data_IF_803705670870
#
_entry.id   IF_803705670870
#
_cell.length_a   1.000
_cell.length_b   1.000
_cell.length_c   1.000
_cell.angle_alpha   90.00
_cell.angle_beta   90.00
_cell.angle_gamma   90.00
#
_symmetry.space_group_name_H-M   'P 1'
#
loop_
_entity.id
_entity.type
_entity.pdbx_description
1 polymer ?
#
# COMPACT_ATOMS: atom_id res chain seq x y z
N UNK A 1 16.86 -23.74 2.12
CA UNK A 1 15.55 -23.48 2.02
C UNK A 1 14.04 -24.46 2.10
N UNK A 2 13.65 -24.34 3.23
CA UNK A 2 12.60 -24.74 3.79
C UNK A 2 11.38 -24.95 4.78
N UNK A 3 12.23 -24.38 5.96
CA UNK A 3 11.64 -24.22 7.01
C UNK A 3 10.83 -22.98 7.74
N UNK A 4 11.00 -22.17 6.66
CA UNK A 4 10.43 -20.60 6.67
C UNK A 4 9.30 -20.91 6.04
N UNK A 5 9.57 -21.68 4.75
CA UNK A 5 8.01 -21.69 3.71
C UNK A 5 7.12 -22.74 4.17
N UNK A 6 7.20 -23.93 5.08
CA UNK A 6 6.91 -24.70 5.78
C UNK A 6 6.04 -23.99 7.27
N UNK A 7 6.84 -23.11 7.58
CA UNK A 7 5.98 -22.46 8.86
C UNK A 7 4.86 -21.37 8.53
N UNK A 8 5.15 -20.48 7.24
CA UNK A 8 4.15 -19.68 7.06
C UNK A 8 2.70 -20.76 6.13
N UNK A 9 3.23 -21.38 5.46
CA UNK A 9 1.94 -22.56 4.91
C UNK A 9 0.89 -23.07 6.13
N UNK A 10 1.84 -23.69 6.91
CA UNK A 10 1.08 -24.48 8.33
C UNK A 10 0.38 -23.17 8.91
N UNK A 11 0.50 -21.96 8.98
CA UNK A 11 -0.35 -21.02 9.97
C UNK A 11 -1.36 -20.61 8.54
N UNK A 12 -1.42 -20.76 7.58
CA UNK A 12 -2.41 -20.77 6.00
C UNK A 12 -3.42 -21.52 6.62
N UNK A 13 -2.88 -23.30 7.10
CA UNK A 13 -3.83 -23.85 7.33
C UNK A 13 -4.64 -23.64 8.45
N UNK A 14 -4.32 -23.26 9.22
CA UNK A 14 -4.79 -23.33 10.79
C UNK A 14 -5.97 -21.82 10.46
N UNK A 15 -5.26 -20.75 9.69
CA UNK A 15 -6.85 -19.90 9.40
C UNK A 15 -7.42 -19.91 8.63
N UNK A 16 -7.44 -20.81 7.65
CA UNK A 16 -8.37 -22.40 7.05
C UNK A 16 -9.26 -23.35 8.06
N UNK A 17 -9.10 -23.02 9.14
CA UNK A 17 -9.52 -24.43 9.82
C UNK A 17 -10.52 -23.21 11.15
N UNK A 18 -9.85 -21.92 10.48
CA UNK A 18 -10.65 -20.90 11.66
C UNK A 18 -9.82 -21.33 13.20
N UNK A 19 -8.60 -21.07 13.22
CA UNK A 19 -7.70 -20.99 14.17
C UNK A 19 -7.75 -19.39 14.58
N UNK A 20 -7.94 -18.78 16.07
CA UNK A 20 -8.12 -18.02 16.16
C UNK A 20 -6.60 -17.17 16.57
N UNK A 21 -5.65 -17.78 16.41
CA UNK A 21 -4.46 -17.40 16.58
C UNK A 21 -3.44 -17.15 14.94
N UNK A 22 -3.99 -17.85 14.00
CA UNK A 22 -3.57 -17.56 13.35
C UNK A 22 -4.14 -16.35 12.50
N UNK A 23 -5.71 -15.62 12.81
CA UNK A 23 -6.18 -14.95 12.42
C UNK A 23 -5.91 -14.05 13.08
N UNK A 24 -5.66 -13.58 14.34
CA UNK A 24 -5.37 -12.50 15.19
C UNK A 24 -3.51 -12.24 15.02
N UNK A 25 -2.60 -13.25 14.44
CA UNK A 25 -1.38 -12.96 13.84
C UNK A 25 -0.85 -12.43 12.10
N UNK A 26 -2.39 -12.79 11.34
CA UNK A 26 -2.23 -11.89 10.29
C UNK A 26 -3.08 -10.73 10.38
N UNK A 27 -4.08 -10.93 11.26
CA UNK A 27 -4.98 -9.12 11.46
C UNK A 27 -3.52 -8.35 11.76
N UNK A 28 -2.91 -8.56 12.67
CA UNK A 28 -1.84 -7.92 13.71
C UNK A 28 -0.68 -7.53 11.93
N UNK A 29 -0.33 -8.43 11.59
CA UNK A 29 0.49 -8.57 10.66
C UNK A 29 0.82 -7.14 9.42
N UNK A 30 -0.72 -7.50 9.23
CA UNK A 30 -1.47 -6.56 7.76
C UNK A 30 -2.29 -5.23 8.09
N UNK A 31 -2.56 -5.15 9.45
CA UNK A 31 -3.53 -3.71 9.89
C UNK A 31 -2.74 -2.87 9.21
N UNK A 32 -1.37 -2.39 9.75
CA UNK A 32 -0.80 -1.46 9.54
C UNK A 32 -0.50 -1.06 8.08
N UNK A 33 -0.01 -2.28 7.20
CA UNK A 33 0.13 -1.51 5.50
C UNK A 33 -1.43 -1.77 5.27
N UNK A 34 -2.42 -2.27 6.09
CA UNK A 34 -3.65 -1.56 5.28
C UNK A 34 -4.09 -0.24 5.32
N UNK A 35 -4.01 0.10 6.75
CA UNK A 35 -4.48 1.25 7.12
C UNK A 35 -3.57 2.80 6.54
N UNK A 36 -1.87 2.44 6.44
CA UNK A 36 -1.29 3.31 5.50
C UNK A 36 -1.77 3.59 4.54
N UNK A 37 -2.21 2.05 3.43
CA UNK A 37 -2.66 2.61 2.14
C UNK A 37 -3.96 2.91 2.14
N UNK A 38 -4.92 2.93 3.23
CA UNK A 38 -6.22 3.52 3.34
C UNK A 38 -5.92 4.75 3.27
N UNK A 39 -4.90 5.50 4.60
CA UNK A 39 -4.70 6.62 4.75
C UNK A 39 -4.06 7.51 3.20
N UNK A 40 -3.59 6.64 2.81
CA UNK A 40 -2.33 7.35 1.28
C UNK A 40 -3.38 7.72 0.34
N UNK A 41 -4.52 7.05 0.56
CA UNK A 41 -5.95 7.17 -0.60
C UNK A 41 -6.59 8.15 -0.36
N UNK A 42 -6.53 9.22 1.00
CA UNK A 42 -7.35 10.03 0.96
C UNK A 42 -8.33 10.16 1.76
N UNK A 43 -8.60 8.45 2.88
CA UNK A 43 -10.05 8.11 3.43
C UNK A 43 -9.61 8.53 4.88
N UNK A 44 -10.90 8.92 5.26
CA UNK A 44 -10.52 8.86 6.83
C UNK A 44 -10.86 7.84 7.64
N UNK A 45 -10.54 7.62 8.74
CA UNK A 45 -9.77 6.56 9.92
C UNK A 45 -10.49 5.52 9.83
N UNK A 46 -11.83 6.39 10.88
CA UNK A 46 -13.10 5.26 11.17
C UNK A 46 -13.39 4.70 10.01
N UNK A 47 -13.80 5.07 8.45
CA UNK A 47 -13.99 4.08 7.50
C UNK A 47 -13.07 3.04 6.50
N UNK A 48 -11.70 3.64 6.71
CA UNK A 48 -10.51 2.94 6.58
C UNK A 48 -10.47 1.48 7.72
N UNK A 49 -10.34 2.11 9.37
CA UNK A 49 -10.68 0.91 9.79
C UNK A 49 -11.93 -0.21 9.97
N UNK A 50 -12.94 0.46 9.50
CA UNK A 50 -14.12 -0.53 8.88
C UNK A 50 -14.05 -1.21 7.76
N UNK A 51 -14.03 -0.74 6.48
CA UNK A 51 -13.22 -1.91 5.74
C UNK A 51 -11.99 -2.38 6.20
N UNK A 52 -11.02 -2.54 6.96
CA UNK A 52 -9.98 -3.47 7.52
C UNK A 52 -10.81 -4.74 7.93
N UNK A 53 -11.52 -3.90 9.03
CA UNK A 53 -12.21 -5.29 9.46
C UNK A 53 -13.14 -5.81 8.81
N UNK A 54 -14.34 -5.22 7.76
CA UNK A 54 -15.06 -6.04 6.56
C UNK A 54 -14.10 -7.00 5.99
N UNK A 55 -13.17 -6.70 5.22
CA UNK A 55 -12.19 -7.76 4.65
C UNK A 55 -11.64 -8.72 5.65
N UNK A 56 -11.79 -8.53 7.01
CA UNK A 56 -10.98 -9.57 7.51
C UNK A 56 -12.06 -10.57 8.11
N UNK A 57 -13.17 -10.06 8.43
CA UNK A 57 -14.62 -10.97 8.56
C UNK A 57 -15.08 -11.80 7.41
N UNK A 58 -14.82 -11.41 6.31
CA UNK A 58 -14.80 -11.98 5.17
C UNK A 58 -14.19 -13.00 4.70
N UNK A 59 -12.59 -12.73 5.10
CA UNK A 59 -12.05 -13.61 4.97
C UNK A 59 -11.99 -15.04 6.15
N UNK A 60 -12.37 -14.74 7.14
CA UNK A 60 -12.99 -15.50 8.42
C UNK A 60 -14.12 -16.13 7.99
N UNK A 61 -15.22 -15.43 7.54
CA UNK A 61 -16.42 -16.40 7.28
C UNK A 61 -16.28 -17.13 6.20
N UNK A 62 -15.32 -16.60 4.66
CA UNK A 62 -15.44 -17.51 3.28
C UNK A 62 -14.39 -18.52 3.61
N UNK A 63 -13.12 -18.51 4.24
CA UNK A 63 -12.17 -18.99 4.43
C UNK A 63 -11.07 -18.99 3.02
N UNK A 64 -11.23 -18.05 2.65
CA UNK A 64 -10.14 -18.23 1.27
C UNK A 64 -8.85 -18.69 1.22
N UNK A 65 -8.22 -19.56 0.27
CA UNK A 65 -7.03 -20.50 0.15
C UNK A 65 -6.04 -19.52 -0.78
N UNK A 66 -5.10 -19.22 0.09
CA UNK A 66 -3.56 -18.29 0.25
C UNK A 66 -2.53 -19.60 -0.15
N UNK A 67 -1.69 -18.82 -1.40
CA UNK A 67 -0.33 -19.70 -1.71
C UNK A 67 0.50 -19.33 -1.24
N UNK A 68 0.61 -18.04 -1.16
CA UNK A 68 1.85 -16.99 -0.19
C UNK A 68 1.17 -16.15 0.60
N UNK A 69 2.23 -15.53 1.21
CA UNK A 69 2.17 -14.22 1.86
C UNK A 69 1.88 -13.31 0.91
N UNK A 70 2.68 -13.39 -0.06
CA UNK A 70 2.28 -12.09 -1.46
C UNK A 70 1.29 -12.08 -2.00
N UNK A 71 0.71 -13.19 -2.33
CA UNK A 71 -0.72 -13.65 -2.31
C UNK A 71 -1.50 -12.86 -1.84
N UNK A 72 -1.84 -13.38 -0.50
CA UNK A 72 -2.47 -12.96 0.85
C UNK A 72 -2.24 -11.37 0.78
N UNK A 73 -1.26 -10.60 0.73
CA UNK A 73 -0.92 -8.95 0.57
C UNK A 73 -1.59 -8.80 -0.24
N UNK A 74 -1.26 -8.76 -1.58
CA UNK A 74 -2.47 -8.45 -2.43
C UNK A 74 -3.96 -8.52 -2.65
N UNK A 75 -4.71 -10.03 -2.02
CA UNK A 75 -5.62 -9.63 -1.45
C UNK A 75 -6.36 -9.13 -1.02
N UNK A 76 -5.75 -8.29 0.48
CA UNK A 76 -5.98 -7.66 1.30
C UNK A 76 -5.80 -6.05 1.06
N UNK A 77 -4.96 -5.49 0.02
CA UNK A 77 -5.05 -4.27 -0.31
C UNK A 77 -5.94 -4.00 -1.30
N UNK A 78 -5.66 -5.36 -2.23
CA UNK A 78 -7.24 -5.06 -3.37
C UNK A 78 -8.71 -4.93 -2.78
N UNK A 79 -8.59 -5.91 -1.98
CA UNK A 79 -10.06 -6.36 -1.08
C UNK A 79 -10.21 -4.43 -0.58
N UNK A 80 -9.49 -4.26 0.82
CA UNK A 80 -9.60 -2.83 0.91
C UNK A 80 -9.70 -1.39 -0.22
N UNK A 81 -9.23 -1.90 -1.01
CA UNK A 81 -9.06 -0.73 -2.06
C UNK A 81 -10.37 -0.93 -2.92
N UNK A 82 -11.05 -1.71 -3.08
CA UNK A 82 -12.44 -2.35 -3.50
C UNK A 82 -13.41 -1.36 -2.64
N UNK A 83 -13.27 -1.96 -1.28
CA UNK A 83 -14.10 -1.96 -0.35
C UNK A 83 -14.02 -0.01 0.01
N UNK A 84 -13.29 0.30 -0.13
CA UNK A 84 -12.97 2.33 0.01
C UNK A 84 -13.77 2.53 -1.37
N UNK A 85 -13.57 2.16 -2.69
CA UNK A 85 -14.32 2.26 -3.63
C UNK A 85 -15.72 2.61 -3.98
N UNK A 86 -16.72 1.46 -3.44
CA UNK A 86 -17.31 1.11 -3.33
C UNK A 86 -18.34 2.03 -1.99
N UNK A 87 -17.70 2.70 -1.13
CA UNK A 87 -18.04 3.59 0.22
C UNK A 87 -18.14 5.02 -0.99
N UNK A 88 -16.99 5.30 -1.63
CA UNK A 88 -16.89 6.87 -2.20
C UNK A 88 -17.71 6.77 -3.82
N UNK A 89 -18.35 5.62 -4.14
CA UNK A 89 -19.16 5.37 -4.97
C UNK A 89 -20.83 5.74 -4.57
N UNK A 90 -20.91 5.28 -3.86
CA UNK A 90 -22.41 5.40 -3.06
C UNK A 90 -22.38 6.69 -2.55
N UNK A 91 -21.26 8.22 -2.21
CA UNK A 91 -21.49 9.45 -2.00
C UNK A 91 -22.28 10.47 -2.85
N UNK A 92 -23.27 10.97 -3.08
CA UNK A 92 -24.41 11.57 -4.11
C UNK A 92 -23.48 12.83 -4.85
N UNK A 93 -22.68 12.44 -4.78
CA UNK A 93 -21.22 14.05 -4.90
C UNK A 93 -20.74 13.45 -6.57
N UNK A 94 -20.93 11.99 -6.95
CA UNK A 94 -20.58 11.38 -8.37
C UNK A 94 -21.62 10.97 -8.87
N UNK A 95 -22.00 11.42 -9.91
CA UNK A 95 -23.32 11.21 -11.10
C UNK A 95 -22.06 11.14 -12.11
N UNK A 96 -21.10 10.39 -12.34
CA UNK A 96 -20.09 9.91 -13.57
C UNK A 96 -20.12 8.58 -13.20
N UNK A 97 -21.06 7.52 -13.86
CA UNK A 97 -20.60 5.87 -14.12
C UNK A 97 -19.47 5.65 -14.65
N UNK A 98 -18.53 6.52 -14.37
CA UNK A 98 -16.47 6.30 -15.21
C UNK A 98 -15.84 6.63 -13.52
N UNK A 99 -16.15 6.02 -12.81
CA UNK A 99 -15.04 5.93 -11.56
C UNK A 99 -14.01 5.70 -11.99
N UNK A 100 -12.72 6.48 -13.02
CA UNK A 100 -12.07 6.15 -13.23
C UNK A 100 -11.05 5.69 -11.74
N UNK A 101 -9.84 4.95 -11.62
CA UNK A 101 -9.35 4.81 -11.21
C UNK A 101 -8.13 5.86 -10.78
N UNK A 102 -8.39 6.86 -10.82
CA UNK A 102 -7.42 8.11 -10.90
C UNK A 102 -8.34 9.11 -9.52
N UNK A 103 -9.56 8.03 -9.22
CA UNK A 103 -10.47 9.18 -8.37
C UNK A 103 -9.65 9.92 -6.80
N UNK A 104 -8.97 8.78 -6.69
CA UNK A 104 -7.98 9.26 -4.99
C UNK A 104 -6.94 9.84 -5.27
N UNK A 105 -6.58 11.39 -4.61
CA UNK A 105 -6.23 11.75 -4.92
C UNK A 105 -4.76 11.57 -3.69
N UNK A 106 -4.08 10.22 -3.96
CA UNK A 106 -2.66 9.77 -3.93
C UNK A 106 -2.09 10.26 -2.91
N UNK A 107 -2.04 10.62 -1.77
CA UNK A 107 -1.00 11.12 -0.93
C UNK A 107 -0.23 10.78 0.13
N UNK A 108 0.91 10.72 0.46
CA UNK A 108 2.18 10.95 1.32
C UNK A 108 2.14 11.67 2.14
N UNK A 109 1.24 11.39 3.35
CA UNK A 109 1.81 12.68 4.76
C UNK A 109 2.93 11.91 5.53
N UNK A 110 3.95 12.66 5.05
CA UNK A 110 5.28 12.42 6.18
C UNK A 110 4.59 12.68 7.30
N UNK A 111 4.35 11.50 8.04
CA UNK A 111 3.81 11.52 9.47
C UNK A 111 5.11 10.99 10.28
N UNK A 112 6.11 11.94 10.48
CA UNK A 112 6.99 11.42 11.46
C UNK A 112 8.49 10.36 10.85
N UNK A 113 8.97 11.02 10.36
CA UNK A 113 10.58 10.81 10.62
C UNK A 113 11.36 10.49 11.83
N UNK A 114 10.53 9.93 12.74
CA UNK A 114 11.07 10.40 14.65
C UNK A 114 12.45 10.10 15.22
N UNK A 115 12.54 8.84 14.22
CA UNK A 115 13.97 7.59 14.93
C UNK A 115 15.17 7.48 14.70
N UNK A 116 15.57 8.20 14.15
CA UNK A 116 16.76 7.82 12.89
C UNK A 116 17.63 9.34 12.85
N UNK A 117 17.19 10.02 13.13
CA UNK A 117 17.99 11.65 12.75
C UNK A 117 18.45 12.93 13.41
N UNK A 118 19.33 13.77 13.39
CA UNK A 118 19.40 14.60 14.36
C UNK A 118 18.18 15.63 13.81
N UNK A 119 18.17 16.95 14.97
CA UNK A 119 16.91 17.48 14.75
C UNK A 119 17.15 18.49 13.68
N UNK A 120 17.95 19.20 13.06
CA UNK A 120 18.88 19.90 12.05
C UNK A 120 18.69 18.95 10.39
N UNK A 121 19.21 17.73 10.37
CA UNK A 121 19.09 17.26 9.61
C UNK A 121 18.17 16.53 8.81
N UNK A 122 17.20 16.52 9.78
CA UNK A 122 15.77 16.19 9.97
C UNK A 122 14.88 16.99 8.75
N UNK A 123 14.83 18.04 9.17
CA UNK A 123 14.48 19.47 8.44
C UNK A 123 14.72 19.31 7.23
N UNK A 124 15.84 19.45 6.61
CA UNK A 124 16.64 18.77 5.45
C UNK A 124 15.89 18.00 4.51
N UNK A 125 15.92 17.06 5.22
CA UNK A 125 15.72 15.29 4.46
C UNK A 125 14.02 15.67 4.45
N UNK A 126 13.20 16.19 5.16
CA UNK A 126 11.98 16.41 5.52
C UNK A 126 11.48 17.11 4.63
N UNK A 127 11.59 18.36 3.87
CA UNK A 127 11.58 19.62 2.77
C UNK A 127 11.83 18.51 1.30
N UNK A 128 13.35 17.52 1.43
CA UNK A 128 13.45 16.97 0.46
C UNK A 128 12.54 16.49 -0.16
N UNK A 129 11.91 15.48 1.08
CA UNK A 129 10.97 14.74 0.84
C UNK A 129 9.88 14.80 0.14
N UNK A 130 9.73 16.06 1.26
CA UNK A 130 8.39 16.72 0.16
C UNK A 130 7.95 17.34 -0.91
N UNK A 131 9.45 17.88 -1.20
CA UNK A 131 9.36 18.39 -2.73
C UNK A 131 9.45 17.50 -4.16
N UNK A 132 10.29 16.46 -3.24
CA UNK A 132 10.01 15.10 -4.27
C UNK A 132 8.65 14.87 -4.11
N UNK A 133 7.82 14.88 -3.37
CA UNK A 133 6.29 13.93 -3.55
C UNK A 133 5.86 14.91 -4.45
N UNK A 134 6.01 16.05 -4.05
CA UNK A 134 5.26 17.08 -4.49
C UNK A 134 5.56 16.93 -6.31
N UNK A 135 6.83 16.50 -7.17
CA UNK A 135 7.22 16.27 -8.05
C UNK A 135 6.55 15.18 -8.69
N UNK A 136 5.79 14.31 -8.33
CA UNK A 136 5.12 13.41 -8.65
C UNK A 136 3.85 13.29 -9.01
N UNK A 137 3.56 12.86 -10.02
CA UNK A 137 1.59 12.45 -9.46
C UNK A 137 0.96 11.89 -8.84
N UNK A 138 -0.02 11.65 -8.65
CA UNK A 138 -1.03 10.88 -7.57
C UNK A 138 -0.75 8.88 -8.22
N UNK A 139 -0.47 9.11 -8.96
CA UNK A 139 -0.32 7.98 -9.86
C UNK A 139 0.86 7.18 -10.24
N UNK A 140 1.63 8.51 -9.98
CA UNK A 140 3.69 8.07 -9.92
C UNK A 140 3.67 7.39 -8.54
N UNK A 141 3.19 8.21 -7.42
CA UNK A 141 3.25 7.92 -6.23
C UNK A 141 2.73 6.48 -5.56
N UNK A 142 1.56 6.30 -6.07
CA UNK A 142 0.76 4.98 -5.68
C UNK A 142 1.55 3.81 -6.31
N UNK A 143 1.79 3.98 -7.52
CA UNK A 143 2.77 3.08 -8.36
C UNK A 143 4.32 2.81 -7.62
N UNK A 144 4.90 3.60 -7.37
CA UNK A 144 5.78 3.55 -6.67
C UNK A 144 5.96 2.95 -5.31
N UNK A 145 4.71 3.36 -4.57
CA UNK A 145 4.83 3.14 -3.12
C UNK A 145 3.90 1.32 -3.09
N UNK A 146 3.23 0.97 -4.36
CA UNK A 146 2.87 -0.35 -4.65
C UNK A 146 3.85 -0.83 -4.67
N UNK A 147 5.33 -1.23 -5.64
CA UNK A 147 6.35 -1.55 -6.18
C UNK A 147 7.08 -1.81 -5.17
N UNK A 148 7.99 -0.89 -3.92
CA UNK A 148 8.96 -0.28 -3.43
C UNK A 148 8.45 -1.04 -1.98
N UNK A 149 7.49 -0.41 -1.63
CA UNK A 149 6.86 -0.52 -0.05
C UNK A 149 6.17 -1.85 0.46
N UNK A 150 4.59 -1.76 -0.97
CA UNK A 150 3.88 -3.26 -0.49
C UNK A 150 4.52 -4.08 -1.49
N UNK A 151 5.75 -3.78 -2.09
CA UNK A 151 6.39 -4.84 -3.03
C UNK A 151 5.38 -5.57 -3.39
N UNK A 152 4.93 -4.97 -4.63
CA UNK A 152 3.53 -5.85 -5.43
C UNK A 152 4.82 -5.57 -6.60
N UNK A 153 4.06 -7.17 -7.61
CA UNK A 153 4.59 -7.42 -8.93
C UNK A 153 3.94 -5.93 -9.77
N UNK A 154 4.26 -6.08 -10.64
CA UNK A 154 4.09 -5.16 -11.71
C UNK A 154 2.28 -5.24 -12.31
N UNK A 155 2.36 -6.93 -12.66
CA UNK A 155 1.21 -7.59 -12.61
C UNK A 155 -0.01 -6.97 -11.64
N UNK A 156 0.25 -7.43 -10.22
CA UNK A 156 -0.71 -7.08 -9.26
C UNK A 156 -0.89 -5.68 -9.28
N UNK A 157 -0.03 -4.43 -9.53
CA UNK A 157 -0.48 -3.47 -9.56
C UNK A 157 -0.90 -2.64 -10.72
N UNK A 158 -1.23 -3.16 -11.86
CA UNK A 158 -1.97 -3.38 -13.27
C UNK A 158 -3.15 -3.62 -12.54
N UNK A 159 -3.51 -5.01 -11.75
CA UNK A 159 -4.74 -5.39 -11.24
C UNK A 159 -5.19 -3.95 -10.58
N UNK A 160 -4.48 -3.51 -9.36
CA UNK A 160 -4.63 -2.59 -8.81
C UNK A 160 -5.15 -1.30 -8.84
N UNK A 161 -4.36 -0.88 -10.31
CA UNK A 161 -4.82 0.22 -10.78
C UNK A 161 -5.67 0.31 -12.19
N UNK A 162 -6.13 -0.69 -12.48
CA UNK A 162 -6.85 -0.77 -13.90
C UNK A 162 -6.20 -0.05 -14.83
N UNK A 163 -4.97 -0.29 -14.97
CA UNK A 163 -3.84 0.05 -16.32
C UNK A 163 -2.84 -1.19 -16.73
N UNK A 164 -2.42 -0.96 -17.92
CA UNK A 164 -1.58 -2.09 -18.50
C UNK A 164 -0.62 -2.31 -17.77
N UNK A 165 0.21 -3.46 -17.76
CA UNK A 165 1.47 -3.76 -16.91
C UNK A 165 2.86 -2.71 -17.37
N UNK A 166 2.80 -2.49 -18.86
CA UNK A 166 3.54 -2.30 -19.52
C UNK A 166 3.42 0.17 -19.08
N UNK A 167 2.36 0.27 -18.81
CA UNK A 167 1.78 1.86 -18.71
C UNK A 167 2.21 1.16 -16.90
N UNK A 168 2.07 0.82 -16.23
CA UNK A 168 2.75 1.12 -14.63
C UNK A 168 4.60 0.95 -14.55
N UNK A 169 5.51 -0.08 -15.26
CA UNK A 169 6.44 0.19 -15.76
C UNK A 169 6.93 1.45 -16.05
N UNK A 170 6.51 2.34 -16.88
CA UNK A 170 6.60 3.71 -17.20
C UNK A 170 6.34 4.63 -16.31
N UNK A 171 5.01 4.41 -15.71
CA UNK A 171 5.14 5.53 -14.64
C UNK A 171 5.97 5.09 -12.99
N UNK A 172 6.21 3.75 -12.97
CA UNK A 172 7.65 3.29 -11.77
C UNK A 172 8.76 4.00 -12.35
N UNK A 173 9.14 3.70 -13.59
CA UNK A 173 10.36 4.57 -14.05
C UNK A 173 10.65 5.99 -14.41
N UNK A 174 9.09 6.56 -14.86
CA UNK A 174 9.48 8.39 -14.68
C UNK A 174 9.52 8.69 -13.38
N UNK A 175 8.87 8.00 -12.55
CA UNK A 175 9.06 8.35 -10.70
C UNK A 175 10.32 8.12 -10.52
N UNK A 176 10.96 6.85 -10.83
CA UNK A 176 12.59 6.76 -10.35
C UNK A 176 13.53 7.93 -10.86
N UNK A 177 13.08 8.26 -12.22
CA UNK A 177 14.31 9.28 -12.94
C UNK A 177 13.44 10.31 -11.78
N UNK A 178 12.71 10.54 -11.80
CA UNK A 178 11.92 12.24 -11.29
C UNK A 178 13.18 12.22 -9.94
N UNK A 179 12.77 11.41 -9.20
CA UNK A 179 13.64 10.92 -7.58
C UNK A 179 15.19 11.18 -7.87
N UNK A 180 16.10 10.10 -9.09
CA UNK A 180 17.23 10.40 -9.25
C UNK A 180 17.81 11.72 -9.59
N UNK A 181 17.49 12.69 -10.44
CA UNK A 181 17.26 14.09 -11.27
C UNK A 181 17.67 14.46 -10.03
N UNK A 182 16.80 14.63 -8.81
CA UNK A 182 16.88 15.50 -7.51
C UNK A 182 17.38 15.37 -6.46
N UNK A 183 18.26 13.86 -6.56
CA UNK A 183 18.63 13.19 -5.33
C UNK A 183 20.11 12.50 -5.81
N UNK A 184 21.09 13.69 -5.97
CA UNK A 184 22.64 12.89 -6.67
C UNK A 184 23.51 12.14 -5.24
N UNK A 185 22.99 11.97 -4.00
CA UNK A 185 23.72 11.87 -2.74
C UNK A 185 23.41 10.55 -2.45
N UNK A 186 22.48 10.52 -2.23
CA UNK A 186 21.60 8.75 -1.95
C UNK A 186 21.10 7.62 -2.86
N UNK A 187 21.40 6.37 -2.66
CA UNK A 187 20.81 5.42 -3.71
C UNK A 187 19.81 5.46 -3.34
N UNK A 188 19.34 5.53 -4.90
CA UNK A 188 17.43 5.71 -5.13
C UNK A 188 16.38 4.85 -4.05
N UNK A 189 16.83 3.82 -3.79
CA UNK A 189 16.11 2.66 -3.22
C UNK A 189 16.17 3.28 -1.32
N UNK A 190 17.38 3.34 -0.68
CA UNK A 190 17.32 3.82 0.29
C UNK A 190 16.40 5.21 0.54
N UNK A 191 16.26 6.26 -0.61
CA UNK A 191 15.54 7.08 -0.02
C UNK A 191 13.83 6.45 -0.18
N UNK A 192 13.50 5.93 -1.50
CA UNK A 192 12.69 5.41 -1.16
C UNK A 192 12.19 4.99 -0.09
N UNK A 193 12.68 4.11 0.64
CA UNK A 193 12.74 3.40 2.15
C UNK A 193 12.38 4.56 2.94
N UNK A 194 12.96 5.65 2.92
CA UNK A 194 13.17 6.53 3.74
C UNK A 194 11.48 7.78 3.49
N UNK A 195 11.40 7.59 2.07
CA UNK A 195 9.76 8.30 1.73
C UNK A 195 8.69 8.32 2.02
N UNK A 196 8.47 6.40 2.34
CA UNK A 196 7.69 5.95 2.91
C UNK A 196 7.74 5.09 3.91
N UNK A 197 8.75 5.14 4.97
CA UNK A 197 9.07 5.00 6.25
C UNK A 197 8.57 5.30 7.45
N UNK A 198 7.37 6.87 7.30
CA UNK A 198 7.10 7.02 8.53
C UNK A 198 5.37 6.36 8.28
N UNK A 199 4.67 5.57 7.34
CA UNK A 199 3.48 4.47 7.23
C UNK A 199 3.70 3.91 8.04
#
# INVERSE_FOLDING_TARGET
>A
MNVASEEVSNIFVKLQKGDEEAFSFFYKFFINDMYAYGKSLGVEDDYVMDAIQDVFLKIFFNKPRFNSVAHFKFFLLKSLKNKLYDFFRYKPFSNTTDIQHDAFNFSIKTTILDEIIEDEDRVVIQQKIEKLLNSLSPLQKEAVYLRYIQELEYAQISEMMGRNETSIRKLVSQAINKIRKENATLPSIIFIILLFKGF
#
